data_IF_862854374920
#
_entry.id   IF_862854374920
#
_cell.length_a   1.000
_cell.length_b   1.000
_cell.length_c   1.000
_cell.angle_alpha   90.00
_cell.angle_beta   90.00
_cell.angle_gamma   90.00
#
_symmetry.space_group_name_H-M   'P 1'
#
loop_
_entity.id
_entity.type
_entity.pdbx_description
1 polymer ?
#
# COMPACT_ATOMS: atom_id res chain seq x y z
N UNK A 1 2.98 15.42 -12.28
CA UNK A 1 3.30 14.91 -11.55
C UNK A 1 3.94 13.80 -12.12
N UNK A 2 5.52 13.48 -10.98
CA UNK A 2 6.29 12.63 -10.94
C UNK A 2 5.59 11.19 -10.97
N UNK A 3 5.66 10.57 -11.83
CA UNK A 3 5.96 8.96 -11.85
C UNK A 3 6.72 8.16 -10.79
N UNK A 4 6.27 6.68 -10.17
CA UNK A 4 7.32 6.23 -9.51
C UNK A 4 7.54 4.83 -9.95
N UNK A 5 8.69 4.66 -11.15
CA UNK A 5 8.94 3.01 -11.68
C UNK A 5 9.53 2.22 -10.46
N UNK A 6 8.92 1.07 -10.80
CA UNK A 6 9.15 -0.30 -9.89
C UNK A 6 9.83 -1.15 -10.64
N UNK A 7 10.46 -1.84 -10.69
CA UNK A 7 10.92 -2.89 -11.78
C UNK A 7 10.65 -2.51 -13.29
N UNK A 8 9.23 -3.50 -13.62
CA UNK A 8 8.72 -3.44 -15.16
C UNK A 8 7.39 -2.58 -14.98
N UNK A 9 7.06 -1.70 -13.70
CA UNK A 9 6.08 -1.19 -13.45
C UNK A 9 5.96 0.15 -13.44
N UNK A 10 5.07 1.23 -13.96
CA UNK A 10 4.90 2.83 -13.49
C UNK A 10 4.02 3.05 -12.73
N UNK A 11 3.70 3.85 -11.24
CA UNK A 11 2.78 3.54 -10.84
C UNK A 11 2.36 5.29 -10.77
N UNK A 12 1.24 5.54 -11.28
CA UNK A 12 1.11 7.39 -11.94
C UNK A 12 1.08 7.57 -12.95
N UNK A 13 1.05 6.27 -13.65
CA UNK A 13 1.05 6.25 -15.65
C UNK A 13 -0.12 5.34 -15.81
N UNK A 14 -1.06 6.15 -16.46
CA UNK A 14 -2.42 5.09 -17.19
C UNK A 14 -3.27 4.32 -15.99
N UNK A 15 -4.10 3.40 -16.17
CA UNK A 15 -4.94 2.65 -15.28
C UNK A 15 -4.02 2.52 -13.65
N UNK A 16 -5.14 2.80 -12.57
CA UNK A 16 -4.23 2.61 -11.13
C UNK A 16 -3.50 0.97 -11.19
N UNK A 17 -2.48 0.98 -10.45
CA UNK A 17 -2.33 -0.67 -10.70
C UNK A 17 -2.68 -1.18 -9.63
N UNK A 18 -2.60 -2.47 -9.47
CA UNK A 18 -3.46 -3.46 -8.96
C UNK A 18 -2.69 -4.14 -7.68
N UNK A 19 -2.89 -4.06 -6.47
CA UNK A 19 -1.83 -4.44 -5.37
C UNK A 19 -2.50 -5.63 -4.67
N UNK A 20 -2.21 -6.67 -4.32
CA UNK A 20 -2.81 -8.31 -3.75
C UNK A 20 -1.94 -8.32 -2.61
N UNK A 21 -2.78 -8.39 -1.54
CA UNK A 21 -2.00 -8.67 -0.20
C UNK A 21 -2.11 -10.26 -0.32
N UNK A 22 -0.44 -10.69 0.04
CA UNK A 22 -0.02 -11.64 0.68
C UNK A 22 -0.35 -12.23 2.50
N UNK A 23 -1.23 -12.85 3.09
CA UNK A 23 -1.58 -13.05 4.18
C UNK A 23 -1.64 -14.33 4.86
N UNK A 24 -0.42 -15.10 4.45
CA UNK A 24 -0.20 -16.75 5.15
C UNK A 24 0.42 -16.19 6.38
N UNK A 25 0.08 -17.19 7.23
CA UNK A 25 1.03 -17.26 8.94
C UNK A 25 2.62 -17.91 8.50
N UNK A 26 2.35 -18.94 7.96
CA UNK A 26 3.77 -19.68 7.80
C UNK A 26 4.55 -19.53 6.24
N UNK A 27 5.67 -19.70 6.90
CA UNK A 27 6.72 -19.74 5.48
C UNK A 27 5.59 -20.16 4.33
N UNK A 28 5.19 -21.47 4.04
CA UNK A 28 4.66 -22.43 3.62
C UNK A 28 3.02 -21.63 2.45
N UNK A 29 2.56 -21.00 3.60
CA UNK A 29 0.94 -20.34 3.42
C UNK A 29 1.68 -18.90 2.45
N UNK A 30 2.13 -18.20 2.69
CA UNK A 30 2.92 -17.30 2.38
C UNK A 30 3.44 -17.81 0.48
N UNK A 31 4.33 -18.57 0.23
CA UNK A 31 4.58 -19.02 -0.59
C UNK A 31 3.75 -19.73 -1.53
N UNK A 32 2.94 -20.37 -0.54
CA UNK A 32 1.77 -21.03 -1.68
C UNK A 32 0.95 -19.71 -2.30
N UNK A 33 0.30 -18.89 -1.02
CA UNK A 33 -0.26 -17.83 -1.87
C UNK A 33 0.89 -17.24 -2.99
N UNK A 34 2.12 -17.18 -3.29
CA UNK A 34 2.54 -16.17 -3.73
C UNK A 34 2.46 -17.30 -5.23
N UNK A 35 2.50 -18.52 -5.44
CA UNK A 35 2.43 -19.20 -6.64
C UNK A 35 1.45 -19.03 -7.16
N UNK A 36 0.11 -18.58 -6.98
CA UNK A 36 -0.73 -18.33 -7.74
C UNK A 36 -0.63 -16.95 -8.54
N UNK A 37 -0.02 -15.95 -8.30
CA UNK A 37 0.07 -14.40 -8.87
C UNK A 37 0.31 -14.54 -10.15
N UNK A 38 0.80 -15.53 -10.41
CA UNK A 38 1.94 -15.60 -12.04
C UNK A 38 0.24 -15.22 -13.07
N UNK A 39 -0.98 -16.13 -12.29
CA UNK A 39 -2.02 -16.40 -13.36
C UNK A 39 -3.29 -15.22 -13.10
N UNK A 40 -2.71 -14.30 -11.99
CA UNK A 40 -3.60 -13.22 -11.66
C UNK A 40 -3.37 -12.00 -12.64
N UNK A 41 -4.29 -10.66 -12.28
CA UNK A 41 -4.08 -9.56 -12.86
C UNK A 41 -3.18 -8.63 -11.99
N UNK A 42 -2.36 -9.22 -11.45
CA UNK A 42 -1.39 -8.17 -9.96
C UNK A 42 -0.01 -7.52 -10.77
N UNK A 43 -0.28 -5.91 -10.06
CA UNK A 43 0.88 -5.22 -10.85
C UNK A 43 2.15 -5.06 -9.17
N UNK A 44 1.54 -5.20 -8.25
CA UNK A 44 2.48 -5.57 -7.19
C UNK A 44 1.43 -6.43 -5.96
N UNK A 45 2.43 -7.19 -5.37
CA UNK A 45 2.24 -8.31 -4.31
C UNK A 45 2.54 -7.46 -2.64
N UNK A 46 1.60 -7.20 -2.12
CA UNK A 46 1.92 -6.67 -0.44
C UNK A 46 2.00 -8.42 0.33
N UNK A 47 3.31 -7.84 0.37
CA UNK A 47 3.47 -9.06 2.02
C UNK A 47 3.27 -8.63 3.34
N UNK A 48 2.32 -8.82 3.48
CA UNK A 48 1.57 -8.33 4.77
C UNK A 48 2.12 -9.22 5.66
N UNK A 49 3.34 -8.84 6.38
CA UNK A 49 4.20 -9.32 6.89
C UNK A 49 3.96 -9.78 8.94
N UNK A 50 2.60 -8.72 9.08
CA UNK A 50 1.80 -8.63 10.31
C UNK A 50 0.97 -10.25 10.78
N UNK A 51 0.90 -10.63 9.39
CA UNK A 51 0.17 -12.10 9.57
C UNK A 51 1.24 -12.94 9.91
N UNK A 52 2.22 -13.26 9.60
CA UNK A 52 3.25 -13.77 9.92
C UNK A 52 3.77 -14.74 11.32
N UNK A 53 3.89 -15.29 11.34
CA UNK A 53 4.08 -16.13 13.09
C UNK A 53 5.09 -16.02 13.47
N UNK A 54 6.58 -15.75 12.44
CA UNK A 54 8.01 -15.44 12.66
C UNK A 54 8.16 -14.00 12.53
N UNK A 55 7.45 -13.41 12.34
CA UNK A 55 7.76 -11.65 12.23
C UNK A 55 8.90 -10.78 12.84
N UNK A 56 9.04 -11.50 14.18
CA UNK A 56 9.82 -10.89 14.93
C UNK A 56 11.28 -11.19 14.91
N UNK A 57 11.48 -12.91 14.58
CA UNK A 57 12.75 -13.08 13.84
C UNK A 57 13.21 -12.52 12.77
N UNK A 58 14.30 -11.71 12.63
CA UNK A 58 14.67 -11.13 11.27
C UNK A 58 15.17 -12.16 10.32
N UNK A 59 15.82 -12.96 10.83
CA UNK A 59 16.32 -13.79 9.60
C UNK A 59 15.23 -15.10 9.00
N UNK A 60 14.35 -14.79 9.82
CA UNK A 60 13.27 -15.84 9.09
C UNK A 60 12.29 -15.03 8.28
N UNK A 61 12.57 -13.75 8.14
CA UNK A 61 11.56 -12.16 7.92
C UNK A 61 12.73 -12.78 6.21
N UNK A 62 13.91 -12.13 6.95
CA UNK A 62 14.72 -12.21 5.65
C UNK A 62 14.71 -13.32 4.84
N UNK A 63 14.79 -14.97 5.02
CA UNK A 63 14.69 -16.03 4.20
C UNK A 63 13.40 -15.80 3.34
N UNK A 64 12.43 -15.83 4.28
CA UNK A 64 10.62 -15.89 3.46
C UNK A 64 10.71 -14.45 2.26
N UNK A 65 11.65 -12.99 2.43
CA UNK A 65 11.45 -12.08 1.69
C UNK A 65 12.06 -12.71 0.19
N UNK A 66 13.15 -13.45 0.73
CA UNK A 66 14.16 -14.15 -0.58
C UNK A 66 13.32 -14.87 -1.21
N UNK A 67 13.01 -15.99 -0.64
CA UNK A 67 12.20 -17.16 -1.48
C UNK A 67 10.38 -16.32 -2.28
N UNK A 68 9.77 -15.14 -1.12
CA UNK A 68 8.96 -14.96 -2.01
C UNK A 68 9.23 -13.83 -3.27
N UNK A 69 10.34 -13.44 -3.41
CA UNK A 69 10.74 -12.70 -4.51
C UNK A 69 11.20 -13.61 -5.33
N UNK A 70 11.63 -14.87 -5.16
CA UNK A 70 11.70 -15.56 -6.25
C UNK A 70 10.59 -16.09 -7.00
N UNK A 71 9.85 -16.77 -6.07
CA UNK A 71 8.73 -17.22 -6.55
C UNK A 71 7.14 -16.02 -7.52
N UNK A 72 7.37 -15.00 -7.35
CA UNK A 72 6.92 -13.51 -7.56
C UNK A 72 7.80 -13.27 -8.98
N UNK A 73 8.97 -13.21 -9.04
CA UNK A 73 9.63 -13.04 -10.12
C UNK A 73 9.66 -11.79 -10.45
N UNK A 74 8.81 -11.30 -11.41
CA UNK A 74 8.60 -9.90 -12.00
C UNK A 74 7.83 -9.05 -11.45
N UNK A 75 6.62 -9.49 -10.57
CA UNK A 75 6.24 -8.67 -9.64
C UNK A 75 6.72 -8.26 -8.47
N UNK A 76 6.72 -6.73 -8.63
CA UNK A 76 7.00 -6.10 -7.30
C UNK A 76 6.81 -6.25 -6.10
N UNK A 77 7.71 -6.22 -5.00
CA UNK A 77 7.23 -6.62 -3.62
C UNK A 77 7.00 -5.77 -2.85
N UNK A 78 5.87 -5.34 -2.65
CA UNK A 78 5.62 -4.26 -1.44
C UNK A 78 5.63 -5.55 0.09
N UNK A 79 6.88 -4.69 1.13
CA UNK A 79 6.70 -5.00 2.25
C UNK A 79 6.20 -4.43 3.57
N UNK A 80 4.92 -4.48 3.90
CA UNK A 80 4.40 -4.16 5.08
C UNK A 80 4.21 -4.76 6.44
N UNK A 81 4.48 -3.89 7.37
CA UNK A 81 4.22 -4.56 9.15
C UNK A 81 2.93 -3.38 9.20
N UNK A 82 1.76 -3.47 8.94
CA UNK A 82 0.45 -2.62 9.56
C UNK A 82 0.84 -2.76 11.04
N UNK A 83 0.66 -2.45 11.74
CA UNK A 83 0.69 -2.40 13.43
C UNK A 83 -1.03 -2.18 13.58
N UNK A 84 -0.85 -2.96 15.12
CA UNK A 84 -2.72 -3.15 15.75
C UNK A 84 -2.98 -1.75 15.63
N UNK A 85 -2.43 -0.86 15.82
CA UNK A 85 -2.92 0.79 16.04
C UNK A 85 -3.63 1.27 14.40
N UNK A 86 -3.23 0.62 13.56
CA UNK A 86 -3.95 0.79 12.25
C UNK A 86 -4.33 0.20 11.30
N UNK A 87 -4.64 -0.96 12.19
CA UNK A 87 -5.84 -2.29 12.39
C UNK A 87 -5.50 -3.39 11.25
N UNK A 88 -3.72 -4.02 12.08
CA UNK A 88 -2.89 -4.90 11.45
C UNK A 88 -2.68 -5.61 12.65
N UNK A 89 -2.60 -7.05 12.68
CA UNK A 89 -2.81 -8.24 13.56
C UNK A 89 -1.90 -8.14 14.96
N UNK A 90 -1.12 -7.38 14.86
CA UNK A 90 0.77 -7.27 15.97
C UNK A 90 0.97 -5.90 16.21
N UNK A 91 1.28 -5.50 17.51
CA UNK A 91 1.64 -5.07 18.10
C UNK A 91 3.16 -4.55 17.70
N UNK A 92 3.81 -3.78 17.79
CA UNK A 92 5.23 -3.70 17.73
C UNK A 92 5.74 -2.21 18.25
N UNK A 93 7.20 -1.92 19.07
CA UNK A 93 8.08 -0.71 19.21
C UNK A 93 8.18 0.19 18.03
N UNK A 94 8.26 1.14 18.11
CA UNK A 94 8.97 2.38 17.10
C UNK A 94 10.19 1.62 16.98
N UNK A 95 10.96 1.34 17.62
CA UNK A 95 12.29 0.91 17.55
C UNK A 95 12.45 -0.25 16.75
N UNK A 96 11.89 -1.14 16.66
CA UNK A 96 11.78 -2.55 16.07
C UNK A 96 11.13 -2.25 15.00
N UNK A 97 10.06 -1.68 14.87
CA UNK A 97 9.58 -1.39 13.71
C UNK A 97 10.13 -0.52 12.46
N UNK A 98 11.20 0.33 13.03
CA UNK A 98 12.26 0.93 11.98
C UNK A 98 13.22 -0.16 11.69
N UNK A 99 13.51 -0.91 12.51
CA UNK A 99 15.17 -2.04 12.31
C UNK A 99 14.71 -3.04 11.63
N UNK A 100 13.30 -3.41 11.77
CA UNK A 100 12.58 -4.57 10.19
C UNK A 100 12.40 -3.80 9.33
N UNK A 101 11.75 -2.81 9.23
CA UNK A 101 11.99 -1.82 7.60
C UNK A 101 13.11 -1.36 7.34
N UNK A 102 14.06 -1.56 7.92
CA UNK A 102 15.49 -0.89 7.33
C UNK A 102 16.21 -2.54 7.38
N UNK A 103 16.01 -3.33 7.90
CA UNK A 103 16.79 -4.57 7.06
C UNK A 103 15.85 -5.36 6.42
N UNK A 104 14.67 -5.35 6.16
CA UNK A 104 14.13 -5.42 4.52
C UNK A 104 14.43 -5.05 3.22
N UNK A 105 14.68 -3.15 3.96
CA UNK A 105 15.02 -2.57 2.61
C UNK A 105 16.60 -2.87 2.26
N UNK A 106 17.44 -3.59 3.00
CA UNK A 106 18.84 -3.32 2.83
C UNK A 106 18.60 -4.37 1.88
N UNK A 107 17.76 -5.94 2.43
CA UNK A 107 18.29 -6.98 2.19
C UNK A 107 18.35 -7.34 0.41
N UNK A 108 17.71 -5.80 -0.50
CA UNK A 108 17.17 -6.35 -2.03
C UNK A 108 16.59 -7.40 -2.31
N UNK A 109 15.54 -8.18 -0.99
CA UNK A 109 14.83 -8.52 -1.87
C UNK A 109 13.27 -8.12 -1.91
N UNK A 110 12.76 -6.78 -1.60
CA UNK A 110 11.81 -6.32 -1.54
C UNK A 110 12.04 -4.35 -2.66
N UNK A 111 10.85 -4.47 -3.05
CA UNK A 111 10.88 -3.30 -4.14
C UNK A 111 10.46 -1.63 -3.53
N UNK A 112 9.27 -2.31 -2.69
CA UNK A 112 8.76 -1.02 -1.77
C UNK A 112 8.46 -0.93 -0.48
N UNK A 113 8.31 -0.15 0.66
CA UNK A 113 8.05 -0.63 1.99
C UNK A 113 6.99 0.24 2.21
N UNK A 114 6.10 -0.39 3.17
CA UNK A 114 4.81 0.55 3.60
C UNK A 114 5.28 1.09 4.75
N UNK A 115 5.46 2.48 5.20
CA UNK A 115 5.62 2.94 6.40
C UNK A 115 4.71 3.77 7.03
N UNK A 116 3.99 3.86 8.51
CA UNK A 116 2.96 4.26 8.74
C UNK A 116 3.39 5.58 9.41
N UNK A 117 3.16 6.67 8.48
CA UNK A 117 3.70 8.25 8.48
C UNK A 117 3.02 8.59 9.66
N UNK A 118 2.39 8.07 11.02
CA UNK A 118 2.56 8.98 12.40
C UNK A 118 2.80 8.10 13.47
N UNK A 119 3.83 6.78 13.20
CA UNK A 119 4.94 5.91 13.95
C UNK A 119 5.92 7.61 14.75
N UNK A 120 5.78 8.62 14.51
CA UNK A 120 7.02 9.73 14.86
C UNK A 120 7.91 10.31 13.46
N UNK A 121 7.90 11.29 13.46
CA UNK A 121 8.62 12.19 12.11
C UNK A 121 10.27 11.35 11.98
N UNK A 122 10.89 11.41 13.27
CA UNK A 122 12.14 11.20 13.19
C UNK A 122 12.65 9.60 12.52
N UNK A 123 11.52 9.11 13.18
CA UNK A 123 12.02 7.50 13.06
C UNK A 123 11.04 6.93 11.31
N UNK A 124 10.39 7.78 10.87
CA UNK A 124 9.61 7.66 9.60
C UNK A 124 10.68 8.20 8.72
N UNK A 125 11.55 9.16 8.56
CA UNK A 125 12.40 9.91 8.04
C UNK A 125 13.90 9.03 7.66
N UNK A 126 13.77 8.90 9.29
CA UNK A 126 15.22 7.71 8.81
C UNK A 126 14.65 6.18 8.30
N UNK A 127 13.62 5.67 8.62
CA UNK A 127 13.71 5.05 7.81
C UNK A 127 12.77 5.01 5.87
N UNK A 128 12.40 6.46 5.72
CA UNK A 128 12.70 6.83 3.94
C UNK A 128 14.20 6.71 3.80
N UNK A 129 14.81 7.67 4.29
CA UNK A 129 16.07 7.68 4.14
C UNK A 129 17.27 6.07 4.16
N UNK A 130 16.83 5.20 4.53
CA UNK A 130 17.49 4.31 4.57
C UNK A 130 17.00 3.35 3.40
N UNK A 131 15.38 3.06 3.39
CA UNK A 131 14.99 2.64 2.03
C UNK A 131 15.68 3.13 0.90
N UNK A 132 15.73 4.36 0.52
CA UNK A 132 16.01 5.50 -0.53
C UNK A 132 17.42 4.89 -0.98
N UNK A 133 18.22 5.05 0.43
CA UNK A 133 19.79 4.48 0.57
C UNK A 133 20.23 3.24 -0.80
N UNK A 134 19.13 2.10 -0.38
CA UNK A 134 19.31 0.63 -0.88
C UNK A 134 18.25 0.91 -2.32
N UNK A 135 17.88 1.83 -2.80
CA UNK A 135 17.16 1.86 -4.04
C UNK A 135 15.70 1.80 -3.75
N UNK A 136 15.22 1.03 -2.58
CA UNK A 136 13.72 0.86 -2.33
C UNK A 136 13.06 2.08 -2.25
N UNK A 137 11.66 2.24 -2.64
CA UNK A 137 10.68 3.00 -2.44
C UNK A 137 9.82 3.17 -1.54
N UNK A 138 9.29 4.10 -1.23
CA UNK A 138 8.51 4.34 0.06
C UNK A 138 7.04 4.74 -0.30
N UNK A 139 6.17 3.72 0.49
CA UNK A 139 4.56 4.39 0.64
C UNK A 139 4.74 4.84 2.19
N UNK A 140 4.40 6.11 2.20
CA UNK A 140 4.04 6.29 3.36
C UNK A 140 2.18 6.47 3.57
N UNK A 141 2.13 5.93 4.81
CA UNK A 141 0.67 5.38 4.55
C UNK A 141 -0.02 5.54 6.28
N UNK A 142 -1.51 5.90 6.38
CA UNK A 142 -2.40 5.92 7.09
C UNK A 142 -3.35 4.99 7.08
N UNK A 143 -4.05 4.74 8.37
CA UNK A 143 -4.84 4.45 8.16
C UNK A 143 -6.08 5.08 9.32
N UNK A 144 -7.46 5.32 9.30
CA UNK A 144 -8.33 5.95 10.36
C UNK A 144 -9.47 4.45 10.51
N UNK A 145 -9.62 3.69 10.89
CA UNK A 145 -10.83 2.95 10.94
C UNK A 145 -11.97 3.18 11.98
N UNK A 146 -11.74 4.47 12.46
CA UNK A 146 -13.07 5.03 13.34
C UNK A 146 -13.98 5.96 12.34
N UNK A 147 -13.16 6.44 11.51
CA UNK A 147 -13.67 7.32 10.20
C UNK A 147 -13.26 7.99 9.25
N UNK A 148 -13.89 8.97 8.55
CA UNK A 148 -13.16 9.80 7.33
C UNK A 148 -12.71 11.45 8.45
N UNK A 149 -12.27 11.88 7.84
CA UNK A 149 -11.71 12.99 8.77
C UNK A 149 -12.30 14.15 7.92
N UNK A 150 -12.26 15.14 7.90
CA UNK A 150 -12.84 16.65 6.84
C UNK A 150 -11.64 16.58 6.38
N UNK A 151 -11.97 16.82 4.73
CA UNK A 151 -11.02 17.07 3.78
C UNK A 151 -9.84 17.64 3.50
N UNK A 152 -9.82 18.53 4.69
CA UNK A 152 -8.57 19.71 4.45
C UNK A 152 -7.80 18.82 5.26
N UNK A 153 -8.45 17.56 6.41
CA UNK A 153 -7.46 17.02 7.19
C UNK A 153 -7.02 16.44 6.48
N UNK A 154 -7.65 15.64 5.74
CA UNK A 154 -7.06 14.32 4.65
C UNK A 154 -5.98 15.23 3.80
N UNK A 155 -6.17 16.06 3.04
CA UNK A 155 -4.63 17.16 2.38
C UNK A 155 -3.96 17.26 3.18
N UNK A 156 -4.18 17.81 4.12
CA UNK A 156 -3.03 18.31 5.32
C UNK A 156 -2.00 16.47 5.37
N UNK A 157 -2.78 15.65 5.88
CA UNK A 157 -1.73 14.29 6.03
C UNK A 157 -1.32 13.91 4.65
N UNK A 158 -1.88 13.59 3.56
CA UNK A 158 -0.90 13.62 2.61
C UNK A 158 0.13 14.41 1.87
N UNK A 159 -0.24 15.79 1.88
CA UNK A 159 0.83 16.43 2.29
C UNK A 159 2.72 16.69 3.10
N UNK A 160 1.57 16.06 4.56
CA UNK A 160 3.12 15.66 5.53
C UNK A 160 3.49 14.18 4.84
N UNK A 161 3.00 13.45 4.53
CA UNK A 161 3.68 12.22 3.94
C UNK A 161 4.49 12.90 2.80
N UNK A 162 4.63 13.64 1.98
CA UNK A 162 4.98 14.30 0.69
C UNK A 162 6.36 14.96 1.31
N UNK A 163 6.24 15.66 2.00
CA UNK A 163 7.08 16.63 2.72
C UNK A 163 7.64 15.74 3.63
N UNK A 164 7.50 14.59 3.93
CA UNK A 164 8.78 13.30 4.65
C UNK A 164 9.39 13.02 4.02
N UNK A 165 9.16 12.67 2.67
CA UNK A 165 9.94 11.95 1.57
C UNK A 165 9.55 11.03 1.17
N UNK A 166 8.44 10.41 1.41
CA UNK A 166 7.82 9.21 0.56
C UNK A 166 7.87 9.38 -0.93
N UNK A 167 7.95 8.29 -1.38
CA UNK A 167 7.46 8.29 -2.99
C UNK A 167 6.12 8.19 -3.05
N UNK A 168 5.72 7.71 -2.35
CA UNK A 168 3.87 7.73 -2.42
C UNK A 168 2.98 7.36 -1.68
N UNK A 169 2.66 8.89 -1.20
CA UNK A 169 1.12 9.31 -0.14
C UNK A 169 0.43 8.31 -0.03
N UNK A 170 -0.28 7.69 1.19
CA UNK A 170 -1.40 6.92 1.31
C UNK A 170 -2.02 6.90 2.21
N UNK A 171 -3.27 6.79 2.15
CA UNK A 171 -4.32 6.96 3.16
C UNK A 171 -5.89 6.28 2.89
N UNK A 172 -6.28 5.40 3.63
CA UNK A 172 -6.89 4.54 3.75
C UNK A 172 -8.33 4.99 5.06
N UNK A 173 -9.36 5.19 4.36
CA UNK A 173 -10.52 5.75 5.82
C UNK A 173 -11.43 5.17 6.13
N UNK A 174 -11.92 4.56 7.19
CA UNK A 174 -13.44 4.20 7.20
C UNK A 174 -14.90 5.23 7.21
N UNK A 175 -15.75 5.21 5.85
CA UNK A 175 -16.42 5.83 5.86
C UNK A 175 -17.64 5.52 7.07
N UNK A 176 -18.42 6.47 7.83
CA UNK A 176 -19.63 6.28 8.43
C UNK A 176 -20.79 6.58 8.00
N UNK A 177 -20.78 7.83 7.00
CA UNK A 177 -21.76 7.45 6.00
C UNK A 177 -21.17 7.92 4.61
N UNK A 178 -22.98 8.08 3.63
CA UNK A 178 -22.17 7.88 2.41
C UNK A 178 -21.15 9.38 2.00
N UNK A 179 -21.65 10.32 2.40
CA UNK A 179 -21.02 11.34 2.82
C UNK A 179 -19.51 11.74 2.60
N UNK A 180 -18.90 10.36 3.63
CA UNK A 180 -17.57 10.68 3.83
C UNK A 180 -17.13 10.11 2.45
N UNK A 181 -17.08 8.69 1.62
CA UNK A 181 -17.08 8.63 0.15
C UNK A 181 -16.74 10.36 -0.44
N UNK A 182 -17.44 11.01 -0.66
CA UNK A 182 -17.27 11.85 -1.13
C UNK A 182 -16.46 12.83 -0.80
N UNK A 183 -16.35 12.72 0.61
CA UNK A 183 -15.15 13.61 1.11
C UNK A 183 -14.24 13.29 0.43
N UNK A 184 -13.96 12.24 0.68
CA UNK A 184 -12.77 11.14 0.19
C UNK A 184 -12.17 11.32 -1.28
N UNK A 185 -13.42 11.53 -2.16
CA UNK A 185 -13.10 11.66 -3.61
C UNK A 185 -12.31 13.01 -4.08
N UNK A 186 -13.08 14.14 -3.07
CA UNK A 186 -12.55 15.16 -3.23
C UNK A 186 -11.36 15.73 -2.74
N UNK A 187 -10.77 15.05 -1.59
CA UNK A 187 -9.93 15.74 -0.94
C UNK A 187 -8.59 15.10 -2.07
N UNK A 188 -9.28 13.67 -2.68
CA UNK A 188 -8.24 13.01 -3.63
C UNK A 188 -7.87 13.62 -4.80
N UNK A 189 -8.64 14.46 -5.59
CA UNK A 189 -9.36 15.58 -6.66
C UNK A 189 -8.45 16.54 -5.69
N UNK A 190 -8.42 16.99 -5.03
CA UNK A 190 -7.68 18.36 -4.35
C UNK A 190 -6.72 18.39 -4.24
N UNK A 191 -5.56 17.08 -3.42
CA UNK A 191 -4.51 16.81 -3.36
C UNK A 191 -3.66 16.42 -4.73
N UNK A 192 -4.35 15.33 -5.96
CA UNK A 192 -3.72 15.17 -7.33
C UNK A 192 -3.74 16.62 -8.12
N UNK A 193 -4.39 17.49 -8.42
CA UNK A 193 -4.61 18.51 -9.13
C UNK A 193 -3.87 19.70 -8.59
N UNK A 194 -3.32 19.91 -7.41
CA UNK A 194 -3.11 21.41 -6.28
C UNK A 194 -1.93 20.84 -5.99
N UNK A 195 -1.89 20.23 -5.19
CA UNK A 195 -0.46 19.54 -4.42
C UNK A 195 0.46 18.51 -4.29
N UNK A 196 -0.03 17.40 -4.66
CA UNK A 196 0.88 16.09 -5.50
C UNK A 196 1.82 16.70 -6.62
N UNK A 197 3.14 16.23 -6.49
CA UNK A 197 3.98 16.30 -7.23
C UNK A 197 4.60 14.88 -7.66
N UNK A 198 4.29 13.76 -6.83
CA UNK A 198 4.05 12.16 -6.91
C UNK A 198 3.08 11.62 -6.99
N UNK A 199 2.57 10.47 -7.45
CA UNK A 199 1.11 9.52 -7.42
C UNK A 199 1.25 9.55 -5.61
N UNK A 200 -0.26 9.44 -5.39
CA UNK A 200 -1.27 9.11 -3.95
C UNK A 200 -2.01 7.97 -4.44
N UNK A 201 -2.27 7.39 -3.09
CA UNK A 201 -2.90 6.12 -3.23
C UNK A 201 -4.12 6.68 -1.84
N UNK A 202 -5.43 6.40 -2.52
CA UNK A 202 -6.83 6.96 -1.50
C UNK A 202 -7.27 5.77 -1.35
N UNK A 203 -8.34 5.69 -0.37
CA UNK A 203 -9.14 4.43 -0.53
C UNK A 203 -10.40 4.78 0.65
N UNK A 204 -11.64 4.90 0.63
CA UNK A 204 -12.56 4.90 1.41
C UNK A 204 -12.74 3.38 2.09
N UNK A 205 -12.87 2.61 2.88
CA UNK A 205 -12.90 1.57 3.20
C UNK A 205 -14.44 0.49 3.41
N UNK A 206 -14.52 -0.87 3.90
CA UNK A 206 -15.87 -1.08 3.59
C UNK A 206 -16.40 -1.10 1.98
N UNK A 207 -17.99 -1.85 2.05
CA UNK A 207 -18.44 -2.12 0.66
C UNK A 207 -19.00 -0.38 0.58
N UNK A 208 -19.45 1.01 1.27
CA UNK A 208 -20.05 2.18 0.81
C UNK A 208 -18.49 2.00 0.45
N UNK A 209 -17.35 2.25 0.58
CA UNK A 209 -16.17 2.84 0.02
C UNK A 209 -15.63 2.37 -1.57
N UNK A 210 -16.21 1.37 -1.78
CA UNK A 210 -16.16 0.70 -2.69
C UNK A 210 -15.87 1.64 -4.36
N UNK A 211 -16.61 2.23 -4.81
CA UNK A 211 -16.48 3.10 -5.46
C UNK A 211 -15.21 3.79 -5.40
N UNK A 212 -14.63 4.27 -4.27
CA UNK A 212 -13.12 5.08 -4.22
C UNK A 212 -12.07 4.13 -4.98
N UNK A 213 -12.03 2.99 -4.75
CA UNK A 213 -11.32 2.22 -5.42
C UNK A 213 -11.32 1.11 -6.50
N UNK A 214 -12.51 1.67 -7.44
CA UNK A 214 -12.37 1.88 -8.90
C UNK A 214 -12.50 2.68 -9.68
N UNK A 215 -12.66 4.18 -8.87
CA UNK A 215 -12.10 5.23 -9.97
C UNK A 215 -11.43 6.27 -9.94
N UNK A 216 -9.98 5.75 -9.14
CA UNK A 216 -8.59 5.93 -8.98
C UNK A 216 -8.24 6.79 -10.07
N UNK A 217 -8.63 6.35 -11.52
CA UNK A 217 -7.87 6.98 -12.21
C UNK A 217 -8.56 8.26 -12.63
N UNK A 218 -10.11 8.30 -13.03
CA UNK A 218 -11.02 9.92 -12.25
C UNK A 218 -10.42 10.64 -11.56
N UNK A 219 -10.06 10.26 -10.47
CA UNK A 219 -9.63 11.27 -9.09
C UNK A 219 -8.33 11.40 -8.75
N UNK A 220 -7.02 10.69 -9.66
CA UNK A 220 -5.91 10.62 -9.26
C UNK A 220 -5.37 9.59 -8.21
N UNK A 221 -5.96 8.45 -7.90
CA UNK A 221 -5.46 7.60 -6.97
C UNK A 221 -4.77 6.66 -7.76
N UNK A 222 -3.24 6.49 -7.65
CA UNK A 222 -2.57 5.75 -8.70
C UNK A 222 -2.56 4.45 -8.44
N UNK A 223 -2.67 3.57 -7.29
CA UNK A 223 -3.06 2.24 -7.24
C UNK A 223 -4.18 1.78 -6.15
N UNK A 224 -4.58 0.55 -6.43
CA UNK A 224 -6.10 0.12 -5.73
C UNK A 224 -5.85 -1.58 -5.48
N UNK A 225 -6.30 -1.66 -4.09
CA UNK A 225 -5.94 -2.94 -3.47
C UNK A 225 -7.00 -4.28 -3.83
N UNK A 226 -7.14 -5.16 -4.37
CA UNK A 226 -8.16 -6.09 -4.77
C UNK A 226 -7.56 -7.32 -3.99
N UNK A 227 -8.53 -8.39 -3.77
CA UNK A 227 -8.20 -10.04 -2.71
C UNK A 227 -8.23 -10.93 -4.12
N UNK A 228 -7.04 -11.88 -4.37
CA UNK A 228 -6.96 -13.10 -4.50
C UNK A 228 -7.77 -13.92 -3.95
N UNK A 229 -7.61 -14.19 -2.83
CA UNK A 229 -8.70 -15.26 -1.97
C UNK A 229 -9.21 -14.51 -0.86
N UNK A 230 -8.36 -14.37 -0.36
CA UNK A 230 -9.08 -13.88 1.14
C UNK A 230 -8.51 -12.00 0.99
N UNK A 231 -9.73 -11.34 1.55
CA UNK A 231 -8.90 -9.93 1.98
C UNK A 231 -7.95 -9.41 2.67
N UNK A 232 -7.35 -8.77 2.76
CA UNK A 232 -6.67 -7.66 3.99
C UNK A 232 -7.37 -6.99 4.64
N UNK A 233 -8.62 -6.15 4.19
CA UNK A 233 -8.94 -5.33 4.48
C UNK A 233 -10.63 -5.07 4.03
N UNK A 234 -11.52 -4.43 4.96
CA UNK A 234 -12.78 -3.94 4.31
C UNK A 234 -12.90 -3.46 3.19
N UNK A 235 -13.76 -4.41 2.25
CA UNK A 235 -14.73 -3.53 0.82
C UNK A 235 -13.48 -3.73 -0.49
N UNK A 236 -12.55 -4.91 0.04
CA UNK A 236 -11.54 -5.62 -1.00
C UNK A 236 -12.36 -6.36 -2.02
N UNK A 237 -12.34 -5.84 -3.57
CA UNK A 237 -12.92 -6.54 -4.52
C UNK A 237 -12.03 -7.97 -5.56
N UNK A 238 -12.99 -8.83 -5.69
CA UNK A 238 -11.71 -9.90 -6.07
C UNK A 238 -10.97 -9.23 -7.03
N UNK A 239 -9.83 -9.39 -7.72
CA UNK A 239 -8.64 -9.17 -8.48
C UNK A 239 -8.92 -8.71 -10.28
N UNK A 240 -10.14 -9.83 -10.29
CA UNK A 240 -10.54 -10.08 -11.54
C UNK A 240 -11.02 -9.31 -12.11
N UNK A 241 -12.56 -9.34 -11.24
CA UNK A 241 -13.53 -8.07 -11.29
C UNK A 241 -12.75 -6.47 -11.37
N UNK A 242 -12.09 -6.46 -10.38
CA UNK A 242 -11.73 -5.36 -10.42
C UNK A 242 -10.58 -4.96 -11.47
N UNK A 243 -9.72 -5.39 -11.90
CA UNK A 243 -9.69 -5.48 -13.32
C UNK A 243 -10.43 -4.97 -14.54
N UNK A 244 -11.41 -5.82 -14.87
CA UNK A 244 -12.32 -5.48 -15.49
C UNK A 244 -13.14 -4.22 -15.35
N UNK A 245 -13.65 -3.77 -14.21
CA UNK A 245 -13.62 -2.19 -13.86
C UNK A 245 -12.97 -1.43 -14.44
N UNK A 246 -11.37 -1.10 -14.32
CA UNK A 246 -10.40 -0.34 -14.12
C UNK A 246 -10.25 -0.28 -15.27
N UNK A 247 -10.25 -1.29 -16.09
CA UNK A 247 -10.23 -1.50 -17.79
C UNK A 247 -11.03 -0.65 -18.66
N UNK A 248 -12.43 -0.78 -18.29
CA UNK A 248 -13.62 -0.70 -18.62
C UNK A 248 -13.15 1.60 -18.50
N UNK A 249 -13.52 1.79 -17.23
CA UNK A 249 -13.27 2.77 -16.78
C UNK A 249 -12.18 3.25 -17.84
N UNK A 250 -10.93 3.20 -18.23
CA UNK A 250 -9.80 3.50 -18.62
C UNK A 250 -9.84 3.62 -19.81
N UNK A 251 -10.27 3.13 -20.48
CA UNK A 251 -10.99 2.75 -22.15
C UNK A 251 -11.77 4.08 -22.24
N UNK A 252 -12.69 4.34 -21.39
CA UNK A 252 -13.73 5.61 -21.82
C UNK A 252 -13.14 6.86 -21.21
N UNK A 253 -12.16 7.05 -20.73
CA UNK A 253 -11.19 8.13 -20.75
C UNK A 253 -10.17 8.67 -21.87
#
# INVERSE_FOLDING_TARGET
MNTVKVRNITIGEGRPKICVPIVGKTHEEILKEAATFSALPVDVAEWRVDWYDDVFNTEEVLTTAKQLNEALGEIPVLFTFRTSKEGGEKEISPEQYAQLNKAVAESGYVDLVDVEAFTGDEIVTSIISHAHANGVKVIASNHDFAKTPEKDEIVRRLRKMQTLGADIPKIALMPTRKKDVLTLLEATLEMSEQYADRPIITMSMAGTGVVSRLTGETFGSALTFGAASKASAPGQIGVHELKQVLDIIHKSL
#
